data_IF_604001822329
#
_entry.id   IF_604001822329
#
_cell.length_a   1.000
_cell.length_b   1.000
_cell.length_c   1.000
_cell.angle_alpha   90.00
_cell.angle_beta   90.00
_cell.angle_gamma   90.00
#
_symmetry.space_group_name_H-M   'P 1'
#
loop_
_entity.id
_entity.type
_entity.pdbx_description
1 polymer ?
#
# COMPACT_ATOMS: atom_id res chain seq x y z
N UNK A 1 17.44 -4.93 -4.20
CA UNK A 1 16.80 -4.22 -5.13
C UNK A 1 17.74 -3.25 -5.81
N UNK A 2 17.16 -1.84 -6.70
CA UNK A 2 17.87 -1.13 -7.61
C UNK A 2 16.82 -0.20 -7.84
N UNK A 3 17.56 1.10 -7.58
CA UNK A 3 17.12 2.76 -7.50
C UNK A 3 16.82 2.81 -8.61
N UNK A 4 15.48 3.37 -8.79
CA UNK A 4 15.67 4.14 -10.08
C UNK A 4 15.22 5.74 -9.88
N UNK A 5 16.08 6.38 -10.33
CA UNK A 5 16.28 8.16 -10.41
C UNK A 5 15.17 8.56 -11.30
N UNK A 6 15.01 9.93 -10.83
CA UNK A 6 14.74 11.01 -11.67
C UNK A 6 15.31 11.12 -13.39
N UNK A 7 16.97 10.74 -13.16
CA UNK A 7 17.22 10.87 -14.74
C UNK A 7 16.97 9.16 -15.26
N UNK A 8 16.98 8.02 -14.78
CA UNK A 8 16.59 7.07 -15.32
C UNK A 8 14.59 7.13 -16.40
N UNK A 9 13.84 7.56 -14.92
CA UNK A 9 12.49 8.02 -15.93
C UNK A 9 12.46 9.12 -16.78
N UNK A 10 13.59 10.06 -17.23
CA UNK A 10 14.00 10.39 -17.81
C UNK A 10 14.37 10.39 -18.98
N UNK A 11 15.33 9.16 -18.81
CA UNK A 11 15.97 8.79 -19.80
C UNK A 11 14.89 7.73 -20.74
N UNK A 12 13.89 6.56 -19.28
CA UNK A 12 13.09 5.82 -20.14
C UNK A 12 11.58 6.22 -20.93
N UNK A 13 11.13 7.57 -20.52
CA UNK A 13 10.24 8.42 -21.41
C UNK A 13 10.51 9.37 -22.56
N UNK A 14 12.08 8.96 -23.20
CA UNK A 14 12.78 9.27 -24.51
C UNK A 14 11.90 8.28 -25.46
N UNK A 15 11.69 6.77 -24.84
CA UNK A 15 12.02 5.98 -26.21
C UNK A 15 9.94 5.22 -25.74
N UNK A 16 9.24 5.47 -24.25
CA UNK A 16 8.39 4.98 -23.67
C UNK A 16 7.60 5.78 -24.05
N UNK A 17 6.30 6.13 -24.27
CA UNK A 17 4.88 6.97 -23.88
C UNK A 17 4.09 6.35 -23.06
N UNK A 18 3.70 5.08 -23.02
CA UNK A 18 3.24 4.11 -22.22
C UNK A 18 3.62 2.86 -21.26
N UNK A 19 3.43 2.66 -19.85
CA UNK A 19 3.57 1.56 -19.26
C UNK A 19 2.24 0.83 -19.33
N UNK A 20 2.30 -0.70 -19.32
CA UNK A 20 1.16 -1.66 -19.12
C UNK A 20 0.87 -2.28 -17.90
N UNK A 21 0.70 -2.21 -17.01
CA UNK A 21 0.27 -2.74 -15.64
C UNK A 21 -1.23 -3.85 -15.71
N UNK A 22 -0.30 -4.89 -16.07
CA UNK A 22 -1.64 -5.57 -15.92
C UNK A 22 -2.46 -5.80 -17.32
N UNK A 23 -3.90 -5.31 -17.37
CA UNK A 23 -4.33 -5.25 -19.03
C UNK A 23 -4.48 -3.70 -19.11
N UNK A 24 -4.04 -3.15 -18.47
CA UNK A 24 -4.38 -1.47 -18.14
C UNK A 24 -3.23 -0.98 -19.02
N UNK A 25 -3.30 -0.01 -19.84
CA UNK A 25 -2.12 1.04 -20.74
C UNK A 25 -2.47 1.79 -20.05
N UNK A 26 -1.49 2.89 -19.28
CA UNK A 26 -1.18 4.26 -18.70
C UNK A 26 -0.05 4.76 -19.51
N UNK A 27 -1.00 5.93 -19.77
CA UNK A 27 0.00 7.25 -20.34
C UNK A 27 1.28 8.04 -19.14
N UNK A 28 2.84 8.14 -19.47
CA UNK A 28 3.91 8.46 -18.95
C UNK A 28 4.62 10.02 -20.19
N UNK A 29 5.41 10.47 -19.34
CA UNK A 29 5.96 11.52 -20.15
C UNK A 29 5.38 12.67 -20.77
N UNK A 30 4.07 13.09 -20.10
CA UNK A 30 3.58 13.88 -20.22
C UNK A 30 3.59 15.37 -19.32
N UNK A 31 3.98 16.32 -19.59
CA UNK A 31 3.79 17.20 -18.62
C UNK A 31 3.01 17.44 -17.74
N UNK A 32 2.13 17.55 -16.53
CA UNK A 32 1.29 17.40 -15.51
C UNK A 32 0.82 18.87 -15.00
N UNK A 33 -0.34 19.45 -15.86
CA UNK A 33 -0.72 20.63 -15.25
C UNK A 33 -1.06 20.24 -13.62
N UNK A 34 -1.14 20.64 -13.26
CA UNK A 34 -2.23 20.32 -11.31
C UNK A 34 -2.76 21.55 -11.60
N UNK A 35 -3.66 21.10 -11.35
CA UNK A 35 -5.08 22.26 -10.65
C UNK A 35 -5.38 23.05 -9.30
N UNK A 36 -4.37 21.72 -8.72
CA UNK A 36 -4.76 21.91 -7.43
C UNK A 36 -3.73 21.49 -6.59
N UNK A 37 -3.33 21.82 -6.06
CA UNK A 37 -1.71 20.92 -5.11
C UNK A 37 -2.27 19.84 -3.89
N UNK A 38 -3.44 20.45 -2.76
CA UNK A 38 -4.01 20.25 -2.19
C UNK A 38 -5.19 20.06 -1.87
N UNK A 39 -6.12 19.07 -1.19
CA UNK A 39 -7.10 19.19 -1.20
C UNK A 39 -8.08 20.45 0.17
N UNK A 40 -8.88 21.27 -0.51
CA UNK A 40 -9.12 22.39 0.01
C UNK A 40 -9.00 22.73 1.23
N UNK A 41 -10.01 21.54 1.58
CA UNK A 41 -10.37 21.12 3.46
C UNK A 41 -9.95 19.73 3.41
N UNK A 42 -9.21 19.02 4.38
CA UNK A 42 -9.04 18.05 4.94
C UNK A 42 -8.96 17.75 6.37
N UNK A 43 -9.72 17.01 6.31
CA UNK A 43 -10.35 16.37 8.12
C UNK A 43 -9.67 15.38 8.40
N UNK A 44 -9.15 15.20 9.40
CA UNK A 44 -8.86 13.59 10.09
C UNK A 44 -10.03 13.04 10.57
N UNK A 45 -10.32 11.47 9.72
CA UNK A 45 -10.78 10.74 10.42
C UNK A 45 -10.31 10.49 11.76
N UNK A 46 -11.61 10.57 12.66
CA UNK A 46 -11.86 10.36 13.87
C UNK A 46 -12.27 8.72 14.47
N UNK A 47 -13.05 8.09 13.61
CA UNK A 47 -13.36 7.13 14.14
C UNK A 47 -12.93 5.46 13.18
N UNK A 48 -13.22 4.49 13.59
CA UNK A 48 -12.72 3.16 12.68
C UNK A 48 -13.35 3.12 11.39
N UNK A 49 -14.41 3.44 10.99
CA UNK A 49 -14.96 3.46 9.47
C UNK A 49 -14.67 4.59 8.81
N UNK A 50 -14.13 4.35 7.87
CA UNK A 50 -13.67 5.55 7.03
C UNK A 50 -14.27 5.20 5.57
N UNK A 51 -15.09 6.57 5.00
CA UNK A 51 -15.74 6.28 3.98
C UNK A 51 -15.67 7.78 3.26
N UNK A 52 -14.94 7.22 1.82
CA UNK A 52 -14.68 8.59 0.80
C UNK A 52 -15.05 7.84 -0.46
N UNK A 53 -16.42 8.68 -0.79
CA UNK A 53 -17.37 8.65 -1.63
C UNK A 53 -16.32 8.91 -2.56
N UNK A 54 -15.83 10.65 -3.34
CA UNK A 54 -15.06 10.65 -4.18
C UNK A 54 -13.89 10.59 -3.93
N UNK A 55 -13.15 9.90 -4.32
CA UNK A 55 -12.23 10.02 -4.95
C UNK A 55 -11.25 11.39 -4.68
N UNK A 56 -9.67 11.79 -4.20
CA UNK A 56 -9.33 12.77 -4.64
C UNK A 56 -8.90 12.98 -6.28
N UNK A 57 -8.73 14.20 -6.60
CA UNK A 57 -8.26 14.42 -7.61
C UNK A 57 -6.98 15.67 -7.64
N UNK A 58 -6.44 16.05 -6.29
CA UNK A 58 -5.54 17.55 -6.39
C UNK A 58 -4.02 16.17 -7.09
N UNK A 59 -3.70 17.23 -7.24
CA UNK A 59 -2.12 16.88 -7.46
C UNK A 59 -2.04 16.08 -8.98
N UNK A 60 -1.31 15.18 -8.90
CA UNK A 60 -1.78 13.60 -9.85
C UNK A 60 -2.51 12.60 -10.08
N UNK A 61 -3.06 12.67 -8.40
CA UNK A 61 -4.09 11.61 -8.49
C UNK A 61 -4.99 11.44 -8.89
N UNK A 62 -5.76 12.50 -10.05
CA UNK A 62 -6.25 12.26 -11.32
C UNK A 62 -5.90 11.30 -12.08
N UNK A 63 -4.44 11.76 -12.45
CA UNK A 63 -4.02 10.06 -13.04
C UNK A 63 -4.32 8.67 -12.73
N UNK A 64 -4.27 8.52 -11.43
CA UNK A 64 -4.63 7.23 -11.07
C UNK A 64 -5.88 6.40 -11.11
N UNK A 65 -7.07 7.19 -11.60
CA UNK A 65 -8.20 6.67 -11.36
C UNK A 65 -8.75 5.20 -12.31
N UNK A 66 -7.57 5.19 -13.39
CA UNK A 66 -7.41 3.82 -13.97
C UNK A 66 -6.97 2.65 -13.76
N UNK A 67 -5.75 2.76 -12.75
CA UNK A 67 -4.85 1.92 -12.09
C UNK A 67 -6.10 1.60 -11.09
N UNK A 68 -5.89 -0.10 -11.26
CA UNK A 68 -6.41 -0.98 -10.30
C UNK A 68 -5.63 -1.16 -8.75
N UNK A 69 -6.09 -1.24 -7.99
CA UNK A 69 -5.71 -1.59 -6.42
C UNK A 69 -5.06 -0.15 -5.89
N UNK A 70 -5.25 0.76 -6.28
CA UNK A 70 -5.07 1.96 -5.51
C UNK A 70 -5.77 2.54 -4.36
N UNK A 71 -5.17 2.62 -3.39
CA UNK A 71 -6.26 3.40 -2.14
C UNK A 71 -6.75 4.30 -2.72
N UNK A 72 -7.60 5.37 -2.15
CA UNK A 72 -7.89 6.98 -2.46
C UNK A 72 -6.36 7.94 -1.47
N UNK A 73 -6.16 8.88 -2.27
CA UNK A 73 -5.02 9.59 -1.63
C UNK A 73 -5.71 9.88 0.19
N UNK A 74 -6.82 10.30 0.35
CA UNK A 74 -7.24 10.49 1.60
C UNK A 74 -6.92 9.29 2.49
N UNK A 75 -6.59 8.37 1.80
CA UNK A 75 -6.95 6.81 3.30
C UNK A 75 -5.39 7.17 3.46
N UNK A 76 -4.24 7.51 2.23
CA UNK A 76 -3.18 7.61 2.36
C UNK A 76 -2.67 9.05 3.43
N UNK A 77 -3.25 10.07 2.46
CA UNK A 77 -3.33 11.54 3.72
C UNK A 77 -3.51 11.35 5.12
N UNK A 78 -4.63 10.89 5.13
CA UNK A 78 -4.96 10.52 6.99
C UNK A 78 -4.14 9.73 7.50
N UNK A 79 -3.60 8.34 6.92
CA UNK A 79 -2.75 7.60 7.75
C UNK A 79 -0.69 8.62 7.92
N UNK A 80 -0.75 9.01 7.15
CA UNK A 80 0.22 10.22 6.86
C UNK A 80 0.67 11.30 8.38
N UNK A 81 -0.69 12.23 8.16
CA UNK A 81 -0.43 12.59 9.04
C UNK A 81 -0.98 12.45 10.46
N UNK A 82 -1.93 11.36 10.56
CA UNK A 82 -1.77 10.38 12.27
C UNK A 82 -0.44 9.51 12.56
N UNK A 83 -0.32 9.06 11.54
CA UNK A 83 1.40 8.26 12.19
C UNK A 83 2.87 8.74 11.67
N UNK A 84 3.12 9.77 11.50
CA UNK A 84 4.11 10.66 10.89
C UNK A 84 4.20 11.81 11.10
N UNK A 85 5.28 12.92 11.18
CA UNK A 85 5.28 14.24 11.33
C UNK A 85 6.19 14.54 9.69
N UNK A 86 6.31 15.85 10.08
CA UNK A 86 6.95 16.76 8.76
C UNK A 86 8.23 15.98 8.54
N UNK A 87 9.52 15.71 7.97
CA UNK A 87 10.65 15.46 7.53
C UNK A 87 10.64 13.90 8.14
N UNK A 88 9.58 13.60 8.39
CA UNK A 88 9.78 11.39 8.47
C UNK A 88 9.91 11.12 7.33
N UNK A 89 10.80 9.82 7.57
CA UNK A 89 10.84 8.68 6.27
C UNK A 89 9.49 7.91 6.31
N UNK A 90 9.05 7.90 4.99
CA UNK A 90 7.62 7.08 4.80
C UNK A 90 7.96 6.23 4.09
N UNK A 91 7.75 4.56 3.84
CA UNK A 91 8.02 3.77 2.86
C UNK A 91 6.56 2.98 3.25
N UNK A 92 6.42 3.08 1.33
CA UNK A 92 5.38 1.92 0.86
C UNK A 92 6.15 0.99 0.04
N UNK A 93 5.74 -0.03 0.32
CA UNK A 93 6.58 -1.26 -0.04
C UNK A 93 6.22 -2.35 -1.45
N UNK A 94 4.82 -1.54 -1.46
CA UNK A 94 3.65 -2.01 -2.92
C UNK A 94 2.97 -0.72 -3.59
N UNK A 95 4.23 -0.25 -3.90
CA UNK A 95 3.92 1.49 -4.41
C UNK A 95 3.00 1.40 -5.58
N UNK A 96 2.68 1.05 -6.60
CA UNK A 96 2.06 0.85 -7.76
C UNK A 96 2.02 1.98 -8.43
N UNK A 97 0.95 2.71 -8.25
CA UNK A 97 0.90 4.43 -9.34
C UNK A 97 1.26 5.60 -8.24
N UNK A 98 2.08 4.86 -6.91
CA UNK A 98 2.51 6.46 -6.34
C UNK A 98 1.63 7.50 -5.43
N UNK A 99 0.55 6.52 -4.84
CA UNK A 99 -0.37 7.36 -4.42
C UNK A 99 0.26 8.15 -2.95
N UNK A 100 0.79 6.77 -2.07
CA UNK A 100 1.14 7.42 -0.80
C UNK A 100 2.64 8.29 -1.36
N UNK A 101 3.41 8.27 -2.39
CA UNK A 101 4.68 8.75 -2.01
C UNK A 101 4.50 10.27 -2.57
N UNK A 102 3.44 10.78 -3.52
CA UNK A 102 2.54 12.26 -3.67
C UNK A 102 1.97 12.39 -2.54
N UNK A 103 1.36 11.88 -1.48
CA UNK A 103 0.94 12.39 -0.32
C UNK A 103 1.99 12.54 0.64
N UNK A 104 3.10 11.79 0.21
CA UNK A 104 4.30 12.33 1.39
C UNK A 104 5.09 13.79 0.64
N UNK A 105 5.05 13.42 -0.61
CA UNK A 105 5.65 14.79 -0.94
C UNK A 105 4.87 16.03 -0.76
N UNK A 106 3.17 15.84 -0.76
CA UNK A 106 2.31 16.96 -0.54
C UNK A 106 2.52 17.29 1.28
N UNK A 107 2.85 16.20 1.90
CA UNK A 107 2.88 16.76 3.69
C UNK A 107 4.41 16.63 3.88
N UNK A 108 5.09 16.75 2.78
CA UNK A 108 6.79 17.10 3.52
C UNK A 108 7.12 16.32 3.94
N UNK A 109 7.10 15.02 4.12
CA UNK A 109 7.93 13.76 4.43
C UNK A 109 9.29 12.95 3.40
N UNK A 110 9.80 12.55 3.58
CA UNK A 110 10.83 11.54 2.52
C UNK A 110 9.96 10.32 2.35
N UNK A 111 9.16 10.06 1.26
CA UNK A 111 8.83 8.78 1.06
C UNK A 111 9.50 7.79 0.18
N UNK A 112 9.76 6.76 0.30
CA UNK A 112 10.42 5.52 -0.45
C UNK A 112 9.48 4.53 -0.75
N UNK A 113 9.39 4.79 -1.58
CA UNK A 113 8.69 3.65 -2.91
C UNK A 113 9.26 2.25 -3.49
N UNK A 114 8.76 0.99 -3.15
CA UNK A 114 9.57 0.15 -4.06
C UNK A 114 8.18 -0.88 -4.19
N UNK A 115 8.85 -1.31 -5.26
CA UNK A 115 7.60 -2.25 -6.48
C UNK A 115 8.35 -3.11 -7.18
N UNK A 116 7.94 -4.59 -7.65
CA UNK A 116 8.45 -5.67 -8.13
C UNK A 116 8.32 -5.14 -9.73
N UNK A 117 7.53 -4.52 -10.17
CA UNK A 117 7.07 -4.19 -11.37
C UNK A 117 8.07 -2.81 -11.95
N UNK A 118 8.84 -2.80 -12.37
CA UNK A 118 9.47 -1.95 -13.11
C UNK A 118 8.32 -0.55 -13.96
N UNK A 119 7.44 -1.04 -14.54
CA UNK A 119 7.11 -0.33 -14.98
C UNK A 119 6.01 0.52 -14.11
N UNK A 120 5.40 0.05 -13.12
CA UNK A 120 5.00 0.54 -11.70
C UNK A 120 5.79 1.62 -11.17
N UNK A 121 7.20 1.40 -11.32
CA UNK A 121 8.23 2.43 -10.46
C UNK A 121 8.17 3.98 -11.73
N UNK A 122 8.46 3.30 -12.88
CA UNK A 122 7.97 4.57 -13.83
C UNK A 122 6.96 5.36 -13.76
N UNK A 123 5.91 4.19 -13.40
CA UNK A 123 4.80 5.51 -13.62
C UNK A 123 4.66 6.05 -12.08
N UNK A 124 4.87 5.62 -10.87
CA UNK A 124 5.08 6.46 -9.50
C UNK A 124 6.49 7.59 -10.12
N UNK A 125 7.35 7.14 -10.61
CA UNK A 125 8.07 8.75 -11.02
C UNK A 125 7.51 9.44 -11.73
N UNK A 126 6.71 8.95 -13.00
CA UNK A 126 5.88 9.83 -13.67
C UNK A 126 5.43 11.02 -12.86
N UNK A 127 4.25 10.12 -11.28
CA UNK A 127 3.04 10.58 -10.99
C UNK A 127 3.64 11.75 -10.15
N UNK A 128 4.95 11.86 -9.58
CA UNK A 128 5.47 12.69 -8.79
C UNK A 128 6.03 13.49 -9.73
N UNK A 129 6.80 13.69 -10.81
CA UNK A 129 6.63 14.79 -11.82
C UNK A 129 6.53 15.23 -12.08
N UNK A 130 5.91 16.70 -11.32
CA UNK A 130 5.09 17.94 -11.09
C UNK A 130 5.92 19.10 -10.52
N UNK A 131 5.08 20.19 -11.09
CA UNK A 131 5.88 21.23 -10.56
C UNK A 131 5.15 21.29 -9.50
N UNK A 132 6.11 22.09 -8.37
CA UNK A 132 5.68 22.36 -7.15
C UNK A 132 5.90 23.89 -6.78
N UNK A 133 5.09 24.94 -5.88
CA UNK A 133 5.13 25.72 -5.59
C UNK A 133 6.07 25.80 -4.06
N UNK A 134 7.48 26.06 -4.44
CA UNK A 134 8.57 25.45 -3.34
C UNK A 134 9.17 24.31 -3.54
N UNK A 135 10.34 24.10 -2.63
CA UNK A 135 11.24 22.76 -2.11
C UNK A 135 10.49 21.84 -1.64
N UNK A 136 10.32 20.61 -2.02
CA UNK A 136 9.88 19.45 -1.36
C UNK A 136 10.89 18.21 -1.31
N UNK A 137 10.94 18.03 -0.02
CA UNK A 137 11.76 16.25 0.12
C UNK A 137 11.46 15.75 -0.95
N UNK A 138 12.79 15.09 -1.38
CA UNK A 138 13.02 14.33 -2.30
C UNK A 138 12.25 12.69 -2.01
N UNK A 139 11.77 12.22 -3.27
CA UNK A 139 10.95 10.94 -3.28
C UNK A 139 12.12 9.93 -3.81
N UNK A 140 12.55 8.63 -3.30
CA UNK A 140 12.96 7.55 -3.70
C UNK A 140 11.85 6.52 -4.33
N UNK A 141 12.56 6.28 -5.09
CA UNK A 141 12.13 4.59 -5.50
C UNK A 141 12.81 3.64 -6.44
N UNK A 142 12.28 2.67 -6.06
CA UNK A 142 12.98 1.47 -6.39
C UNK A 142 12.25 0.00 -6.79
N UNK A 143 13.11 -0.77 -7.41
CA UNK A 143 12.64 -1.79 -8.53
C UNK A 143 13.27 -2.78 -6.64
N UNK A 144 12.02 -3.89 -6.58
CA UNK A 144 12.33 -4.74 -5.62
C UNK A 144 11.34 -5.12 -4.98
N UNK A 145 11.64 -6.37 -4.21
CA UNK A 145 10.52 -7.31 -3.43
C UNK A 145 10.48 -6.60 -1.94
N UNK A 146 9.38 -6.39 -1.74
CA UNK A 146 9.15 -6.29 -0.85
C UNK A 146 9.85 -7.28 0.67
N UNK A 147 9.90 -8.65 0.07
CA UNK A 147 10.50 -9.58 1.57
C UNK A 147 12.34 -9.46 1.70
N UNK A 148 12.46 -8.37 0.83
CA UNK A 148 14.49 -8.64 0.80
C UNK A 148 14.13 -6.39 0.60
N UNK A 149 13.99 -5.84 1.43
CA UNK A 149 14.56 -4.65 1.68
C UNK A 149 16.29 -3.99 1.75
N UNK A 150 16.84 -4.60 1.29
CA UNK A 150 18.55 -4.85 1.53
C UNK A 150 19.46 -3.04 1.05
N UNK A 151 18.36 -2.13 0.32
CA UNK A 151 19.25 -0.78 0.64
C UNK A 151 18.57 -0.13 1.59
N UNK A 152 17.76 -0.49 2.90
CA UNK A 152 17.04 0.36 3.59
C UNK A 152 17.86 -0.12 4.50
N UNK A 153 18.31 0.73 5.50
CA UNK A 153 18.69 0.41 6.65
C UNK A 153 18.04 0.22 8.04
N UNK A 154 18.37 -0.62 8.73
CA UNK A 154 17.87 -1.26 10.07
C UNK A 154 17.05 0.03 10.71
N UNK A 155 16.00 -0.40 11.51
CA UNK A 155 15.10 0.81 12.28
C UNK A 155 15.32 2.17 11.64
N UNK A 156 15.51 2.41 10.42
CA UNK A 156 15.20 3.94 9.70
C UNK A 156 14.32 4.30 8.77
N UNK A 157 13.33 3.78 9.10
CA UNK A 157 11.74 3.99 8.58
C UNK A 157 10.89 4.89 9.98
N UNK A 158 10.38 6.03 9.71
CA UNK A 158 9.41 6.44 10.56
C UNK A 158 7.95 5.64 10.72
N UNK A 159 7.36 5.51 9.64
CA UNK A 159 6.21 5.41 9.69
C UNK A 159 6.31 4.39 8.02
N UNK A 160 5.57 2.76 8.02
CA UNK A 160 5.41 2.03 6.91
C UNK A 160 3.81 2.40 6.13
N UNK A 161 3.29 2.95 5.28
CA UNK A 161 1.92 3.08 4.92
C UNK A 161 2.19 2.23 3.67
N UNK A 162 1.05 0.87 3.31
CA UNK A 162 1.43 -0.69 2.22
C UNK A 162 -0.03 -0.38 1.71
N UNK A 163 0.02 -1.03 0.87
CA UNK A 163 -1.32 -1.35 -0.01
C UNK A 163 -1.14 -2.88 -0.64
N UNK A 164 -0.41 -3.83 -0.18
CA UNK A 164 0.13 -5.08 -1.01
C UNK A 164 -1.41 -5.56 -1.79
N UNK A 165 -0.84 -6.28 -2.99
CA UNK A 165 -1.96 -7.55 -3.51
C UNK A 165 -2.19 -8.15 -2.78
N UNK A 166 -3.76 -8.55 -3.55
CA UNK A 166 -4.98 -9.20 -2.72
C UNK A 166 -4.34 -10.98 -3.48
N UNK A 167 -3.52 -11.90 -2.91
CA UNK A 167 -3.95 -13.27 -3.03
C UNK A 167 -4.68 -13.33 -4.40
N UNK A 168 -3.97 -13.58 -5.78
CA UNK A 168 -4.56 -13.73 -7.02
C UNK A 168 -6.02 -13.39 -8.02
N UNK A 169 -5.71 -12.17 -6.26
CA UNK A 169 -7.08 -11.19 -7.45
C UNK A 169 -6.86 -10.48 -8.70
N UNK A 170 -5.58 -9.69 -8.52
CA UNK A 170 -4.82 -9.45 -9.61
C UNK A 170 -3.64 -9.42 -9.75
N UNK A 171 -3.49 -9.50 -11.13
CA UNK A 171 -1.86 -10.13 -11.13
C UNK A 171 -1.25 -8.62 -11.86
N UNK A 172 -0.03 -8.39 -11.07
CA UNK A 172 0.44 -6.98 -11.71
C UNK A 172 1.85 -6.83 -12.29
N UNK A 173 1.63 -8.59 -12.84
CA UNK A 173 3.38 -8.55 -13.70
C UNK A 173 2.76 -8.58 -15.39
N UNK A 174 3.80 -8.48 -15.74
CA UNK A 174 3.47 -7.91 -17.55
C UNK A 174 3.20 -8.97 -18.23
N UNK A 175 3.39 -10.51 -17.88
CA UNK A 175 2.50 -11.64 -18.50
C UNK A 175 1.93 -12.74 -17.22
N UNK A 176 0.68 -12.62 -17.28
CA UNK A 176 -0.15 -13.71 -16.38
C UNK A 176 0.55 -15.20 -15.96
N UNK A 177 1.71 -15.23 -17.57
CA UNK A 177 2.15 -16.65 -17.91
C UNK A 177 3.47 -16.79 -17.12
N UNK A 178 4.02 -15.34 -17.30
CA UNK A 178 5.71 -15.56 -16.57
C UNK A 178 5.85 -15.50 -15.23
N UNK A 179 6.15 -16.42 -14.50
CA UNK A 179 6.76 -16.15 -13.45
C UNK A 179 8.02 -15.40 -13.09
N UNK A 180 7.71 -13.69 -12.88
CA UNK A 180 8.48 -13.14 -11.98
C UNK A 180 8.65 -13.50 -10.72
N UNK A 181 10.02 -14.52 -10.09
CA UNK A 181 10.16 -14.74 -9.13
C UNK A 181 9.84 -13.47 -7.72
N UNK A 182 8.88 -14.01 -7.09
CA UNK A 182 8.48 -12.77 -6.25
C UNK A 182 7.32 -12.01 -6.47
N UNK A 183 6.51 -12.01 -7.34
CA UNK A 183 5.22 -12.25 -7.28
C UNK A 183 4.37 -12.50 -6.47
N UNK A 184 4.30 -12.00 -5.12
CA UNK A 184 3.01 -12.59 -4.04
C UNK A 184 1.49 -12.62 -4.77
N UNK A 185 1.32 -11.48 -5.97
CA UNK A 185 -0.01 -11.43 -6.30
C UNK A 185 -0.75 -12.53 -7.39
N UNK A 186 0.67 -13.42 -7.53
CA UNK A 186 0.61 -14.93 -8.35
C UNK A 186 0.27 -16.27 -7.41
N UNK A 187 0.32 -15.95 -6.00
CA UNK A 187 0.32 -16.92 -5.01
C UNK A 187 -1.05 -17.64 -4.65
N UNK A 188 -1.78 -18.37 -4.99
CA UNK A 188 -3.22 -18.80 -5.37
C UNK A 188 -3.60 -19.74 -3.80
N UNK A 189 -2.55 -20.13 -2.88
CA UNK A 189 -2.37 -20.83 -1.95
C UNK A 189 -2.50 -19.15 -0.92
N UNK A 190 -3.77 -19.47 -0.04
CA UNK A 190 -3.82 -18.80 1.55
C UNK A 190 -2.85 -18.54 1.94
N UNK A 191 -2.52 -20.44 2.47
CA UNK A 191 -1.44 -20.43 3.44
C UNK A 191 0.21 -19.71 2.96
N UNK A 192 0.13 -19.99 1.93
CA UNK A 192 1.50 -19.82 1.04
C UNK A 192 1.70 -18.04 1.32
N UNK A 193 0.60 -17.39 0.56
CA UNK A 193 0.43 -16.27 0.69
C UNK A 193 0.44 -15.32 2.52
N UNK A 194 0.06 -16.14 3.20
CA UNK A 194 0.19 -15.82 4.69
C UNK A 194 1.54 -15.61 5.05
N UNK A 195 2.53 -16.70 4.99
CA UNK A 195 3.73 -17.23 5.16
C UNK A 195 4.40 -16.01 4.56
N UNK A 196 4.52 -15.83 3.08
CA UNK A 196 5.18 -14.98 2.24
C UNK A 196 5.19 -13.50 3.00
N UNK A 197 3.58 -13.07 3.10
CA UNK A 197 3.24 -11.87 4.16
C UNK A 197 3.65 -11.69 5.39
N UNK A 198 4.15 -13.03 5.47
CA UNK A 198 5.27 -12.78 7.15
C UNK A 198 6.51 -12.52 7.29
N UNK A 199 6.71 -13.26 6.15
CA UNK A 199 8.36 -12.52 5.55
C UNK A 199 8.72 -10.99 5.33
N UNK A 200 7.44 -10.81 4.24
CA UNK A 200 7.64 -9.18 4.15
C UNK A 200 6.78 -8.71 6.22
N UNK A 201 6.46 -8.94 6.44
CA UNK A 201 6.12 -8.21 7.99
C UNK A 201 7.14 -8.55 8.85
N UNK A 202 8.96 -9.40 8.31
CA UNK A 202 9.69 -9.23 9.19
C UNK A 202 11.15 -8.06 8.67
N UNK A 203 10.85 -8.16 7.75
CA UNK A 203 11.39 -6.98 6.87
C UNK A 203 10.95 -5.48 7.27
N UNK A 204 9.37 -5.27 7.33
CA UNK A 204 8.99 -4.54 7.57
C UNK A 204 9.47 -4.11 9.32
N UNK A 205 9.61 -4.94 10.48
CA UNK A 205 9.71 -5.60 11.74
C UNK A 205 11.38 -4.33 11.48
N UNK A 206 11.85 -5.38 10.30
CA UNK A 206 13.70 -4.83 10.54
C UNK A 206 13.64 -3.41 10.40
N UNK A 207 13.21 -2.66 9.20
CA UNK A 207 13.26 -1.36 8.84
C UNK A 207 12.85 -0.08 9.68
N UNK A 208 11.71 -0.60 10.42
CA UNK A 208 11.03 0.45 11.50
C UNK A 208 11.70 0.28 12.37
N UNK A 209 11.48 1.88 12.88
CA UNK A 209 11.90 2.17 14.30
C UNK A 209 11.22 1.38 15.27
N UNK A 210 12.03 1.72 16.30
CA UNK A 210 11.38 1.14 17.58
C UNK A 210 10.39 2.35 18.08
N UNK A 211 8.92 2.01 18.22
CA UNK A 211 8.19 2.88 18.72
C UNK A 211 7.11 3.41 17.10
N UNK A 212 7.93 3.11 16.06
CA UNK A 212 7.29 3.38 14.87
C UNK A 212 5.50 2.38 14.69
N UNK A 213 5.29 3.08 13.58
CA UNK A 213 3.77 2.48 13.17
C UNK A 213 4.20 1.87 11.41
N UNK A 214 3.34 1.08 11.14
CA UNK A 214 2.96 0.24 10.08
C UNK A 214 1.53 -0.20 9.30
N UNK A 215 0.86 0.47 8.54
CA UNK A 215 -0.25 0.77 8.00
C UNK A 215 -0.10 -0.44 6.67
N UNK A 216 -1.21 -1.50 6.78
CA UNK A 216 -1.37 -2.47 6.20
C UNK A 216 -3.02 -2.49 5.43
N UNK A 217 -3.42 -1.79 4.32
CA UNK A 217 -4.75 -2.60 3.92
C UNK A 217 -4.55 -3.75 3.37
N UNK A 218 -5.92 -4.28 3.54
CA UNK A 218 -5.83 -6.12 2.62
C UNK A 218 -7.42 -5.95 2.78
N UNK A 219 -7.49 -6.47 1.81
CA UNK A 219 -9.33 -7.12 1.33
C UNK A 219 -9.37 -8.30 1.64
N UNK A 220 -10.69 -9.00 2.00
CA UNK A 220 -11.08 -10.47 1.56
C UNK A 220 -11.21 -10.74 0.40
N UNK A 221 -11.42 -12.27 0.33
CA UNK A 221 -11.98 -12.86 -0.95
C UNK A 221 -12.79 -13.86 -0.76
N UNK A 222 -13.64 -14.19 -1.67
CA UNK A 222 -14.72 -15.22 -1.63
C UNK A 222 -14.50 -16.23 -2.50
N UNK A 223 -15.01 -17.45 -2.16
CA UNK A 223 -14.94 -19.10 -2.59
C UNK A 223 -15.31 -19.79 -2.57
N UNK A 224 -16.44 -20.60 -3.36
CA UNK A 224 -17.36 -21.31 -3.34
C UNK A 224 -18.77 -20.57 -2.36
N UNK A 225 -18.83 -19.28 -2.45
CA UNK A 225 -19.31 -18.64 -1.66
C UNK A 225 -19.24 -18.19 -0.08
N UNK A 226 -18.23 -18.73 0.10
CA UNK A 226 -17.91 -18.04 1.60
C UNK A 226 -16.84 -17.67 1.71
N UNK A 227 -16.89 -16.72 2.37
CA UNK A 227 -15.56 -15.38 2.21
C UNK A 227 -14.44 -15.90 2.78
N UNK A 228 -13.44 -15.72 2.82
CA UNK A 228 -11.39 -16.25 2.87
C UNK A 228 -10.98 -14.78 3.50
N UNK A 229 -11.32 -14.66 5.01
CA UNK A 229 -10.59 -13.76 5.92
C UNK A 229 -9.03 -14.03 5.51
N UNK A 230 -8.57 -13.38 4.22
CA UNK A 230 -7.06 -13.14 3.95
C UNK A 230 -6.67 -12.11 4.99
N UNK A 231 -7.23 -11.17 5.21
CA UNK A 231 -6.88 -9.78 6.01
C UNK A 231 -6.46 -10.23 7.31
N UNK A 232 -7.29 -10.82 8.14
CA UNK A 232 -7.46 -11.10 9.72
C UNK A 232 -5.72 -12.04 9.65
N UNK A 233 -5.46 -13.24 8.56
CA UNK A 233 -4.65 -14.09 8.45
C UNK A 233 -3.04 -12.93 8.27
N UNK A 234 -3.52 -12.30 7.53
CA UNK A 234 -2.15 -11.50 7.07
C UNK A 234 -1.78 -10.79 8.73
N UNK A 235 -3.14 -10.10 9.29
CA UNK A 235 -2.89 -9.76 10.80
C UNK A 235 -2.06 -10.08 11.97
N UNK A 236 -2.23 -11.46 11.89
CA UNK A 236 -1.96 -12.79 12.65
C UNK A 236 -0.53 -13.21 12.08
N UNK A 237 -0.01 -13.21 10.43
CA UNK A 237 1.64 -13.52 10.72
C UNK A 237 2.02 -11.65 11.01
N UNK A 238 1.51 -10.74 11.28
CA UNK A 238 1.96 -9.40 11.72
C UNK A 238 2.60 -9.53 13.15
N UNK A 239 1.59 -10.16 14.09
CA UNK A 239 1.58 -10.21 15.52
C UNK A 239 2.35 -11.18 15.64
N UNK A 240 2.64 -12.21 14.82
CA UNK A 240 3.45 -13.56 15.08
C UNK A 240 5.39 -12.90 14.87
N UNK A 241 5.34 -11.73 14.53
CA UNK A 241 6.55 -10.69 13.83
C UNK A 241 6.56 -10.13 15.12
N UNK A 242 5.72 -10.21 15.97
CA UNK A 242 5.91 -8.87 17.42
C UNK A 242 5.61 -8.15 17.37
N UNK A 243 4.31 -7.43 16.41
CA UNK A 243 3.83 -6.06 16.66
C UNK A 243 2.84 -6.32 17.42
N UNK A 244 2.36 -4.96 17.69
CA UNK A 244 1.03 -4.72 18.80
C UNK A 244 -0.01 -4.25 17.63
N UNK A 245 -1.15 -5.18 17.80
CA UNK A 245 -2.36 -4.36 16.84
C UNK A 245 -2.74 -2.79 17.80
N UNK A 246 -2.52 -1.83 16.65
CA UNK A 246 -3.44 -0.58 17.18
C UNK A 246 -4.35 -0.17 16.55
N UNK A 247 -5.06 -0.22 15.47
CA UNK A 247 -6.33 0.11 15.30
C UNK A 247 -6.96 -1.28 14.47
N UNK A 248 -8.13 -2.01 14.26
CA UNK A 248 -8.65 -2.24 12.71
C UNK A 248 -9.13 -1.04 12.32
N UNK A 249 -9.67 -0.91 11.13
CA UNK A 249 -10.49 0.20 10.61
C UNK A 249 -10.70 0.01 9.15
N UNK A 250 -12.29 -0.01 9.06
CA UNK A 250 -12.64 -0.54 8.02
C UNK A 250 -12.93 0.51 6.90
N UNK A 251 -11.97 0.23 5.98
CA UNK A 251 -11.88 1.34 4.63
C UNK A 251 -13.53 0.99 3.63
N UNK A 252 -14.20 1.69 3.56
CA UNK A 252 -15.17 1.63 2.84
C UNK A 252 -15.41 1.67 1.23
N UNK A 253 -15.92 0.60 0.50
CA UNK A 253 -15.66 0.41 -0.95
C UNK A 253 -16.85 1.03 -1.46
N UNK A 254 -15.84 2.19 -3.13
CA UNK A 254 -17.14 2.90 -3.59
C UNK A 254 -17.00 2.46 -4.71
N UNK A 255 -17.32 2.81 -5.98
CA UNK A 255 -17.21 2.50 -6.95
C UNK A 255 -16.89 1.64 -7.69
N UNK A 256 -17.78 0.36 -7.32
CA UNK A 256 -17.47 -1.22 -7.59
C UNK A 256 -17.64 -1.10 -8.93
N UNK A 257 -17.06 -1.18 -10.11
CA UNK A 257 -17.66 -1.36 -11.47
C UNK A 257 -19.01 -2.70 -10.90
N UNK A 258 -18.22 -3.70 -10.68
CA UNK A 258 -18.90 -5.30 -10.78
C UNK A 258 -20.20 -5.16 -10.33
N UNK A 259 -20.01 -4.67 -8.96
CA UNK A 259 -21.17 -4.86 -7.88
C UNK A 259 -22.63 -4.58 -8.27
N UNK A 260 -22.88 -3.89 -9.35
CA UNK A 260 -24.11 -3.75 -10.04
C UNK A 260 -24.01 -5.30 -10.40
N UNK A 261 -23.75 -5.95 -11.38
CA UNK A 261 -23.68 -7.11 -12.26
C UNK A 261 -23.80 -8.08 -11.52
N UNK A 262 -23.23 -7.90 -9.85
CA UNK A 262 -23.40 -9.00 -9.32
C UNK A 262 -24.28 -9.34 -7.87
N UNK A 263 -25.22 -7.82 -7.94
CA UNK A 263 -26.27 -7.56 -7.00
C UNK A 263 -27.45 -8.40 -7.26
N UNK A 264 -28.05 -9.32 -8.65
CA UNK A 264 -28.63 -10.08 -8.76
C UNK A 264 -28.33 -11.68 -8.43
N UNK A 265 -27.20 -11.62 -8.80
CA UNK A 265 -26.38 -13.19 -8.29
C UNK A 265 -26.56 -13.18 -6.91
N UNK A 266 -25.99 -11.99 -6.07
CA UNK A 266 -25.79 -11.80 -4.74
C UNK A 266 -26.95 -12.42 -3.62
N UNK A 267 -28.28 -12.30 -4.40
CA UNK A 267 -29.48 -12.22 -4.01
C UNK A 267 -29.91 -13.68 -4.46
N UNK A 268 -29.91 -14.38 -5.76
CA UNK A 268 -30.47 -15.52 -5.83
C UNK A 268 -29.26 -16.71 -5.50
N UNK A 269 -28.00 -16.24 -4.78
CA UNK A 269 -27.31 -17.34 -4.75
C UNK A 269 -26.92 -17.34 -3.11
N UNK A 270 -27.45 -16.36 -2.18
CA UNK A 270 -27.71 -15.98 -0.74
C UNK A 270 -26.14 -15.84 -0.62
N UNK A 271 -25.02 -14.73 -1.14
CA UNK A 271 -23.74 -14.16 -0.18
C UNK A 271 -23.54 -13.09 -0.64
N UNK A 272 -22.97 -12.32 0.53
CA UNK A 272 -22.86 -10.54 0.22
C UNK A 272 -21.72 -10.11 -0.59
N UNK A 273 -21.30 -9.27 -1.22
CA UNK A 273 -20.88 -8.62 -1.92
C UNK A 273 -19.49 -7.64 -0.88
N UNK A 274 -18.37 -8.06 -1.17
CA UNK A 274 -17.53 -7.52 -0.62
C UNK A 274 -17.39 -6.03 -0.41
N UNK A 275 -17.82 -5.06 0.73
CA UNK A 275 -17.63 -3.59 0.07
C UNK A 275 -16.81 -2.74 1.01
N UNK A 276 -16.10 -3.66 1.49
CA UNK A 276 -14.84 -2.91 2.79
C UNK A 276 -13.67 -3.54 2.58
N UNK A 277 -12.43 -2.76 3.19
CA UNK A 277 -11.09 -3.29 3.39
C UNK A 277 -10.62 -3.29 4.77
N UNK A 278 -9.98 -4.43 5.25
CA UNK A 278 -9.29 -4.13 6.97
C UNK A 278 -8.10 -2.98 6.62
N UNK A 279 -7.89 -2.17 7.08
CA UNK A 279 -6.62 -1.34 7.15
C UNK A 279 -6.40 -1.82 8.48
N UNK A 280 -5.70 -2.68 8.81
CA UNK A 280 -4.76 -2.46 10.20
C UNK A 280 -3.35 -1.97 10.39
N UNK A 281 -3.46 -1.22 11.68
CA UNK A 281 -2.30 -0.22 12.17
C UNK A 281 -1.81 -1.20 13.39
N UNK A 282 -0.59 -1.18 12.70
CA UNK A 282 0.73 -1.99 13.77
C UNK A 282 1.19 -1.21 14.65
N UNK A 283 1.94 -1.00 15.85
CA UNK A 283 2.77 -0.33 16.33
C UNK A 283 4.25 -1.71 16.88
N UNK A 284 4.98 -0.87 16.62
CA UNK A 284 6.70 -1.54 16.59
C UNK A 284 6.78 -1.39 18.35
N UNK A 285 7.06 -2.31 19.36
CA UNK A 285 7.48 -1.90 20.57
C UNK A 285 8.72 -0.90 20.36
N UNK A 286 8.90 -0.07 21.88
CA UNK A 286 10.14 0.30 22.54
C UNK A 286 10.56 -0.40 22.71
N UNK A 287 12.47 -0.13 22.77
CA UNK A 287 13.22 -1.64 22.71
C UNK A 287 13.08 -2.01 24.38
N UNK A 288 12.84 -1.15 25.41
CA UNK A 288 12.49 -1.37 26.49
C UNK A 288 10.98 -1.37 27.23
N UNK A 289 9.84 -1.49 26.20
CA UNK A 289 9.10 -1.42 26.57
C UNK A 289 8.38 -2.44 27.18
N UNK A 290 7.55 -2.36 28.62
CA UNK A 290 6.95 -3.89 28.89
C UNK A 290 5.66 -4.00 28.26
N UNK A 291 5.74 -4.91 27.38
CA UNK A 291 4.51 -5.21 26.44
C UNK A 291 4.21 -6.32 26.97
N UNK A 292 3.65 -6.81 28.17
CA UNK A 292 2.90 -7.42 28.88
C UNK A 292 1.51 -6.70 28.95
N UNK A 293 1.34 -5.54 29.10
CA UNK A 293 0.04 -4.82 29.25
C UNK A 293 -0.41 -4.85 28.22
N UNK A 294 -0.20 -5.27 26.67
CA UNK A 294 -0.43 -5.35 25.36
C UNK A 294 -1.01 -6.58 24.82
N UNK A 295 -0.94 -7.89 26.05
CA UNK A 295 -0.75 -9.19 26.10
C UNK A 295 -2.22 -9.61 25.42
N UNK A 296 -3.28 -8.86 25.06
CA UNK A 296 -4.18 -9.09 24.58
C UNK A 296 -4.29 -8.40 22.76
N UNK A 297 -3.69 -7.40 22.29
CA UNK A 297 -3.26 -7.04 21.36
C UNK A 297 -1.80 -7.39 20.23
N UNK A 298 -1.52 -8.67 21.15
CA UNK A 298 -0.63 -8.95 20.80
C UNK A 298 -1.03 -10.65 20.65
N UNK A 299 0.13 -11.62 19.74
CA UNK A 299 -0.30 -12.60 19.91
C UNK A 299 0.90 -12.97 21.08
N UNK A 300 0.46 -13.71 22.25
CA UNK A 300 0.89 -14.02 23.50
C UNK A 300 1.60 -15.57 22.48
N UNK A 301 3.45 -15.24 22.57
CA UNK A 301 4.24 -16.26 22.17
C UNK A 301 4.23 -17.79 22.81
N UNK A 302 3.29 -18.88 22.72
CA UNK A 302 3.18 -19.88 22.88
C UNK A 302 4.39 -20.39 23.58
N UNK A 303 4.91 -20.28 24.87
CA UNK A 303 5.98 -21.14 25.57
C UNK A 303 5.86 -22.38 25.26
N UNK A 304 6.12 -22.74 23.77
CA UNK A 304 6.32 -24.50 23.90
C UNK A 304 6.92 -24.75 24.94
N UNK A 305 6.24 -25.75 25.62
CA UNK A 305 6.32 -26.39 26.51
C UNK A 305 7.15 -27.79 25.99
#
# INVERSE_FOLDING_TARGET
MKEVTQEDYLNFVKEHKRVVIEDVELEIGQHNKIKLLQPAEFKLETTSVWSFPKRGDWATHYLNARYRGNWAPQVARNLILRYSKEGDKVLDAFVGSGTTLIECKLTKRYGIGVDINEDAVMLTRDRLNFDTLGKFPEQRTFVGDARNLNLIEDGSIDFIATHPPYASIISYTRNSNSREEGDLSKISSIEEFTSEMKKVGKEFWRVLKPGGYCAILIGDTRRHKHQIPISFRVMESFLEVGFILKENIIKVQHNTKTAPLWERKSVDNNFLLLMHENLFVFRKPMRDEKTSIFGESMQRMRETN
#
